data_IF_236387514368
#
_entry.id   IF_236387514368
#
_cell.length_a   1.000
_cell.length_b   1.000
_cell.length_c   1.000
_cell.angle_alpha   90.00
_cell.angle_beta   90.00
_cell.angle_gamma   90.00
#
_symmetry.space_group_name_H-M   'P 1'
#
loop_
_entity.id
_entity.type
_entity.pdbx_description
1 polymer ?
#
# COMPACT_ATOMS: atom_id res chain seq x y z
N UNK A 1 14.54 -22.54 6.20
CA UNK A 1 14.22 -21.75 4.92
C UNK A 1 14.13 -20.74 4.53
N UNK A 2 14.45 -19.99 4.11
CA UNK A 2 13.86 -17.86 3.80
C UNK A 2 12.48 -18.28 3.20
N UNK A 3 11.35 -17.91 3.39
CA UNK A 3 10.37 -17.98 2.24
C UNK A 3 10.19 -17.07 1.64
N UNK A 4 10.08 -17.76 0.12
CA UNK A 4 10.14 -16.63 -1.08
C UNK A 4 8.95 -15.83 -1.01
N UNK A 5 9.55 -14.82 -1.94
CA UNK A 5 8.72 -13.19 -2.07
C UNK A 5 7.58 -13.94 -3.34
N UNK A 6 6.04 -13.71 -2.90
CA UNK A 6 5.41 -14.25 -3.98
C UNK A 6 5.60 -13.08 -4.88
N UNK A 7 5.27 -12.89 -6.46
CA UNK A 7 4.96 -12.66 -7.45
C UNK A 7 4.20 -12.89 -8.36
N UNK A 8 3.81 -12.13 -8.96
CA UNK A 8 2.60 -11.37 -10.07
C UNK A 8 1.18 -11.70 -8.87
N UNK A 9 0.29 -12.43 -9.16
CA UNK A 9 -0.80 -12.45 -8.51
C UNK A 9 -0.87 -13.33 -7.21
N UNK A 10 0.26 -13.71 -6.86
CA UNK A 10 0.44 -14.69 -5.55
C UNK A 10 0.75 -13.68 -4.56
N UNK A 11 0.28 -14.52 -3.51
CA UNK A 11 0.45 -13.75 -2.06
C UNK A 11 0.92 -14.59 -0.69
N UNK A 12 0.93 -14.43 0.41
CA UNK A 12 1.24 -15.52 1.33
C UNK A 12 0.13 -16.25 1.49
N UNK A 13 0.15 -17.21 2.31
CA UNK A 13 -0.83 -18.46 2.66
C UNK A 13 -2.06 -16.93 4.50
N UNK A 14 -0.16 -16.59 5.00
CA UNK A 14 -1.45 -15.44 5.88
C UNK A 14 0.27 -14.46 5.97
N UNK A 15 -0.51 -13.63 6.64
CA UNK A 15 1.14 -12.24 7.32
C UNK A 15 2.14 -12.62 7.43
N UNK A 16 3.16 -12.64 7.09
CA UNK A 16 4.65 -13.18 7.60
C UNK A 16 5.08 -12.59 8.77
N UNK A 17 5.88 -13.27 9.58
CA UNK A 17 5.53 -13.18 10.98
C UNK A 17 6.56 -11.85 11.06
N UNK A 18 6.54 -10.54 11.21
CA UNK A 18 7.29 -9.57 11.31
C UNK A 18 7.89 -9.55 12.68
N UNK A 19 7.70 -10.02 14.02
CA UNK A 19 8.65 -10.76 15.07
C UNK A 19 9.79 -11.33 14.62
N UNK A 20 9.81 -12.45 13.99
CA UNK A 20 10.88 -13.17 13.31
C UNK A 20 11.31 -12.49 12.50
N UNK A 21 10.66 -11.58 11.35
CA UNK A 21 11.43 -10.63 10.47
C UNK A 21 12.51 -9.58 11.58
N UNK A 22 12.21 -9.91 12.35
CA UNK A 22 12.90 -8.18 13.28
C UNK A 22 12.21 -6.68 12.86
N UNK A 23 11.20 -7.21 12.06
CA UNK A 23 10.44 -5.56 12.43
C UNK A 23 9.32 -4.93 13.18
N UNK A 24 9.34 -5.24 14.25
CA UNK A 24 8.44 -4.72 15.26
C UNK A 24 9.35 -4.03 16.50
N UNK A 25 10.50 -2.81 15.85
CA UNK A 25 10.91 -2.28 16.75
C UNK A 25 11.17 -0.87 15.65
N UNK A 26 11.94 0.25 16.21
CA UNK A 26 12.26 1.46 15.44
C UNK A 26 11.07 2.20 14.45
N UNK A 27 11.23 2.47 13.59
CA UNK A 27 10.59 3.13 12.23
C UNK A 27 9.47 1.93 11.82
N UNK A 28 9.58 0.45 11.93
CA UNK A 28 8.54 -0.76 11.71
C UNK A 28 8.16 -0.77 12.81
N UNK A 29 7.94 -0.11 13.98
CA UNK A 29 7.21 -0.41 15.14
C UNK A 29 5.75 -0.71 15.25
N UNK A 30 4.28 -1.48 15.76
CA UNK A 30 3.10 -0.27 16.13
C UNK A 30 2.42 -1.26 15.14
N UNK A 31 2.50 -2.96 14.85
CA UNK A 31 1.81 -3.12 13.66
C UNK A 31 0.54 -3.65 14.00
N UNK A 32 0.07 -3.82 15.15
CA UNK A 32 -1.25 -4.06 16.03
C UNK A 32 -1.87 -2.50 15.55
N UNK A 33 -1.29 -1.50 15.90
CA UNK A 33 -1.56 -0.08 15.51
C UNK A 33 -1.87 -0.30 14.35
N UNK A 34 -1.46 -0.27 13.30
CA UNK A 34 -1.54 -0.13 12.40
C UNK A 34 -2.56 -0.99 11.08
N UNK A 35 -3.11 -2.09 12.01
CA UNK A 35 -3.44 -3.00 11.38
C UNK A 35 -5.23 -2.59 11.59
N UNK A 36 -5.01 -2.44 13.05
CA UNK A 36 -6.27 -1.61 14.03
C UNK A 36 -6.72 -0.27 13.56
N UNK A 37 -5.98 0.35 12.14
CA UNK A 37 -6.73 1.84 11.49
C UNK A 37 -7.16 0.90 10.19
N UNK A 38 -6.95 0.02 9.85
CA UNK A 38 -7.57 -0.63 9.49
C UNK A 38 -9.46 -0.49 8.85
N UNK A 39 -9.76 -1.07 10.20
CA UNK A 39 -11.01 -0.17 10.25
C UNK A 39 -12.05 1.16 10.24
N UNK A 40 -11.24 1.73 10.32
CA UNK A 40 -11.24 3.16 10.09
C UNK A 40 -10.83 3.73 8.48
N UNK A 41 -10.34 2.44 7.74
CA UNK A 41 -10.73 3.12 6.33
C UNK A 41 -11.73 3.17 5.67
N UNK A 42 -12.08 3.84 4.37
CA UNK A 42 -13.53 3.54 3.90
C UNK A 42 -14.38 2.22 3.68
N UNK A 43 -15.27 2.22 3.73
CA UNK A 43 -16.14 1.23 4.11
C UNK A 43 -16.26 0.06 3.20
N UNK A 44 -16.30 0.19 1.51
CA UNK A 44 -16.42 -0.28 1.01
C UNK A 44 -15.10 -1.14 0.86
N UNK A 45 -14.01 -1.07 1.85
CA UNK A 45 -12.66 -2.35 1.70
C UNK A 45 -12.88 -2.68 2.93
N UNK A 46 -13.69 -2.79 3.55
CA UNK A 46 -13.48 -3.53 5.08
C UNK A 46 -12.90 -4.98 4.53
N UNK A 47 -13.55 -5.64 3.74
CA UNK A 47 -13.86 -7.17 3.25
C UNK A 47 -12.38 -7.69 3.04
N UNK A 48 -12.16 -6.81 2.52
CA UNK A 48 -10.33 -6.45 1.71
C UNK A 48 -9.27 -7.04 3.23
N UNK A 49 -9.53 -7.05 4.06
CA UNK A 49 -8.38 -6.60 5.07
C UNK A 49 -7.73 -8.26 5.18
N UNK A 50 -8.39 -9.69 4.99
CA UNK A 50 -7.86 -10.49 4.55
C UNK A 50 -6.60 -10.72 3.63
N UNK A 51 -7.33 -9.89 2.39
CA UNK A 51 -5.92 -10.58 1.49
C UNK A 51 -5.13 -9.58 1.24
N UNK A 52 -5.53 -8.71 2.20
CA UNK A 52 -4.18 -7.28 2.14
C UNK A 52 -3.11 -7.77 2.85
N UNK A 53 -3.62 -8.51 4.41
CA UNK A 53 -2.50 -9.23 5.06
C UNK A 53 -1.75 -10.56 4.27
N UNK A 54 -2.21 -11.15 3.49
CA UNK A 54 -2.00 -11.95 2.70
C UNK A 54 -0.69 -11.33 1.65
N UNK A 55 -1.26 -10.27 0.91
CA UNK A 55 -0.45 -9.58 0.10
C UNK A 55 0.55 -8.67 0.90
N UNK A 56 0.46 -8.59 2.23
CA UNK A 56 1.94 -7.66 3.05
C UNK A 56 3.52 -8.46 2.69
N UNK A 57 4.40 -8.42 2.22
CA UNK A 57 5.36 -8.59 2.09
C UNK A 57 5.40 -9.59 0.24
N UNK A 58 4.65 -8.54 -0.64
CA UNK A 58 4.60 -9.57 -1.61
C UNK A 58 5.12 -8.37 -2.99
N UNK A 59 5.51 -8.57 -3.73
CA UNK A 59 6.04 -8.27 -4.87
C UNK A 59 5.05 -7.72 -5.81
N UNK A 60 4.20 -8.65 -6.31
CA UNK A 60 3.08 -8.06 -7.13
C UNK A 60 3.88 -8.82 -8.92
N UNK A 61 2.97 -7.85 -9.84
CA UNK A 61 3.10 -7.94 -10.93
C UNK A 61 2.76 -6.55 -11.91
N UNK A 62 2.77 -6.48 -12.99
CA UNK A 62 3.23 -4.98 -13.35
C UNK A 62 4.48 -4.74 -13.60
N UNK A 63 4.94 -3.38 -13.66
CA UNK A 63 6.69 -2.84 -13.43
C UNK A 63 6.67 -3.24 -11.96
N UNK A 64 6.40 -3.97 -11.49
CA UNK A 64 7.33 -4.53 -9.83
C UNK A 64 8.10 -5.33 -10.04
N UNK A 65 9.53 -4.61 -9.41
CA UNK A 65 10.36 -5.56 -9.81
C UNK A 65 11.65 -5.50 -8.49
N UNK A 66 12.39 -6.63 -8.24
CA UNK A 66 13.53 -6.29 -7.80
C UNK A 66 14.76 -6.86 -8.50
N UNK A 67 16.11 -5.65 -8.93
CA UNK A 67 17.13 -5.55 -9.29
C UNK A 67 17.90 -5.57 -8.76
N UNK A 68 19.17 -5.76 -8.94
CA UNK A 68 20.38 -5.98 -8.77
C UNK A 68 21.53 -4.63 -9.69
N UNK A 69 21.69 -4.09 -9.35
CA UNK A 69 22.41 -2.76 -9.95
C UNK A 69 23.97 -2.45 -9.86
N UNK A 70 24.80 -1.74 -10.32
CA UNK A 70 25.60 -1.28 -9.97
C UNK A 70 26.19 -0.04 -10.36
N UNK A 71 26.79 0.67 -9.49
CA UNK A 71 27.43 2.50 -10.37
C UNK A 71 28.59 2.10 -11.06
N UNK A 72 29.65 3.13 -11.15
CA UNK A 72 30.63 3.62 -11.75
C UNK A 72 31.41 3.28 -11.57
N UNK A 73 31.40 2.82 -9.67
CA UNK A 73 32.83 2.87 -8.69
C UNK A 73 32.85 0.80 -8.09
N UNK A 74 31.60 0.63 -9.13
CA UNK A 74 31.42 -0.97 -9.09
C UNK A 74 30.56 -1.44 -7.61
N UNK A 75 30.15 -0.58 -7.23
CA UNK A 75 28.86 -0.50 -5.58
C UNK A 75 28.08 -1.03 -6.52
N UNK A 76 27.03 -2.46 -5.85
CA UNK A 76 26.21 -3.16 -6.12
C UNK A 76 25.13 -2.41 -5.08
N UNK A 77 24.00 -2.33 -5.59
CA UNK A 77 22.70 -1.57 -5.05
C UNK A 77 21.77 -2.76 -4.97
N UNK A 78 19.99 -3.03 -3.98
CA UNK A 78 19.10 -3.27 -4.44
C UNK A 78 18.47 -2.65 -4.64
N UNK A 79 17.68 -2.45 -5.89
CA UNK A 79 16.42 -1.59 -6.06
C UNK A 79 15.13 -2.89 -6.03
N UNK A 80 14.36 -1.80 -5.33
CA UNK A 80 12.74 -2.45 -5.03
C UNK A 80 12.08 -1.75 -5.37
N UNK A 81 11.09 -2.11 -6.42
CA UNK A 81 10.26 -1.21 -6.65
C UNK A 81 8.93 -1.81 -6.62
N UNK A 82 8.23 -1.53 -5.12
CA UNK A 82 6.74 -2.28 -5.00
C UNK A 82 5.91 -0.99 -4.43
N UNK A 83 4.34 -1.04 -4.53
CA UNK A 83 4.18 -0.19 -3.96
C UNK A 83 3.05 -0.80 -2.62
N UNK A 84 1.33 -0.29 -2.59
CA UNK A 84 0.65 -0.70 -1.76
C UNK A 84 -0.55 -2.02 -2.06
N UNK A 85 -0.03 -2.65 -2.80
CA UNK A 85 -0.54 -4.21 -3.71
C UNK A 85 -1.99 -2.99 -3.77
N UNK A 86 -3.45 -4.50 -4.13
CA UNK A 86 -4.24 -4.13 -4.25
C UNK A 86 -5.04 -3.33 -3.60
N UNK A 87 -4.89 -3.09 -1.94
CA UNK A 87 -5.51 -2.57 -1.59
C UNK A 87 -5.38 -1.11 -1.21
N UNK A 88 -4.31 -0.26 -1.71
CA UNK A 88 -4.20 0.91 -2.31
C UNK A 88 -4.98 1.47 -3.44
N UNK A 89 -4.75 0.48 -4.28
CA UNK A 89 -5.54 0.65 -6.16
C UNK A 89 -7.19 0.37 -5.46
N UNK A 90 -7.75 -0.16 -4.79
CA UNK A 90 -9.02 -0.25 -4.33
C UNK A 90 -9.41 1.57 -3.50
N UNK A 91 -8.76 1.63 -2.54
CA UNK A 91 -9.10 2.88 -1.60
C UNK A 91 -8.92 4.14 -2.55
N UNK A 92 -7.59 4.11 -3.90
CA UNK A 92 -7.89 5.25 -4.58
C UNK A 92 -8.85 5.34 -5.32
N UNK A 93 -9.22 4.25 -5.99
CA UNK A 93 -10.66 3.71 -6.63
C UNK A 93 -11.91 4.46 -6.16
N UNK A 94 -11.89 4.28 -4.90
CA UNK A 94 -13.23 4.63 -3.88
C UNK A 94 -13.51 6.35 -3.78
N UNK A 95 -12.15 6.92 -3.44
CA UNK A 95 -12.23 7.93 -3.43
C UNK A 95 -12.14 8.86 -4.60
N UNK A 96 -11.58 8.38 -5.83
CA UNK A 96 -11.28 9.13 -7.19
C UNK A 96 -13.55 8.40 -7.58
N UNK A 97 -13.93 7.92 -7.10
CA UNK A 97 -15.32 7.58 -7.44
C UNK A 97 -16.13 8.93 -6.50
N UNK A 98 -15.96 8.89 -5.27
CA UNK A 98 -16.52 10.00 -4.33
C UNK A 98 -16.35 10.80 -4.90
N UNK A 99 -15.14 11.52 -5.38
CA UNK A 99 -14.53 13.08 -5.50
C UNK A 99 -15.31 13.08 -6.94
N UNK A 100 -15.68 12.27 -8.09
CA UNK A 100 -16.77 12.30 -9.26
C UNK A 100 -17.97 12.87 -8.45
N UNK A 101 -18.50 12.73 -7.89
CA UNK A 101 -20.32 12.70 -7.52
C UNK A 101 -20.23 14.00 -6.96
N UNK A 102 -19.21 14.65 -6.25
CA UNK A 102 -19.26 15.92 -5.88
C UNK A 102 -19.59 17.16 -6.81
N UNK A 103 -20.76 18.23 -6.32
CA UNK A 103 -20.95 19.03 -7.31
C UNK A 103 -20.37 19.91 -7.98
N UNK A 104 -19.83 20.79 -7.57
CA UNK A 104 -17.94 20.82 -7.72
C UNK A 104 -17.30 20.52 -9.09
N UNK A 105 -17.40 19.20 -9.36
CA UNK A 105 -16.66 18.52 -9.96
C UNK A 105 -17.85 18.05 -11.04
N UNK A 106 -19.09 18.32 -11.10
CA UNK A 106 -19.71 17.41 -12.00
C UNK A 106 -19.68 18.32 -13.67
N UNK A 107 -19.23 19.50 -13.75
CA UNK A 107 -18.91 19.92 -15.11
C UNK A 107 -17.45 20.13 -15.97
N UNK A 108 -17.01 18.85 -14.87
CA UNK A 108 -15.34 19.40 -15.39
C UNK A 108 -15.03 18.28 -16.84
N UNK A 109 -14.12 19.42 -17.58
CA UNK A 109 -14.06 18.52 -19.09
C UNK A 109 -13.92 17.09 -19.11
N UNK A 110 -12.63 16.73 -17.96
CA UNK A 110 -12.76 15.66 -17.98
C UNK A 110 -13.05 15.22 -16.28
N UNK A 111 -13.39 14.17 -16.17
CA UNK A 111 -14.23 12.90 -14.73
C UNK A 111 -12.96 12.77 -13.93
N UNK A 112 -11.76 12.49 -14.94
CA UNK A 112 -10.41 12.10 -14.10
C UNK A 112 -9.54 13.35 -13.57
N UNK A 113 -9.89 14.02 -13.74
CA UNK A 113 -9.78 15.45 -12.83
C UNK A 113 -10.51 16.26 -11.64
N UNK A 114 -11.39 15.56 -11.55
CA UNK A 114 -12.03 15.16 -10.14
C UNK A 114 -11.32 15.31 -8.75
N UNK A 115 -11.29 16.86 -8.14
CA UNK A 115 -10.48 16.71 -7.03
C UNK A 115 -11.50 17.21 -5.69
N UNK A 116 -10.72 16.86 -4.86
CA UNK A 116 -11.45 17.36 -3.10
C UNK A 116 -10.74 18.82 -2.93
N UNK A 117 -11.86 19.39 -2.25
CA UNK A 117 -11.69 20.69 -1.95
C UNK A 117 -10.63 20.52 -0.60
N UNK A 118 -9.84 21.66 -0.57
CA UNK A 118 -9.41 21.75 1.27
C UNK A 118 -9.60 22.12 2.49
N UNK A 119 -9.80 21.41 3.27
CA UNK A 119 -10.95 21.93 4.93
C UNK A 119 -12.30 20.72 4.32
N UNK A 120 -12.31 19.86 4.12
CA UNK A 120 -13.74 19.11 3.81
C UNK A 120 -13.83 17.86 4.24
N UNK A 121 -14.20 17.59 5.17
CA UNK A 121 -14.48 15.83 5.24
C UNK A 121 -14.12 14.85 4.37
N UNK A 122 -14.26 14.93 3.00
CA UNK A 122 -13.84 13.75 1.75
C UNK A 122 -12.54 14.17 1.70
N UNK A 123 -11.43 15.05 1.76
CA UNK A 123 -10.32 15.62 1.87
C UNK A 123 -9.38 14.75 2.99
N UNK A 124 -10.01 15.07 4.28
CA UNK A 124 -9.61 14.77 5.40
C UNK A 124 -9.80 12.87 5.58
N UNK A 125 -10.74 12.57 4.85
CA UNK A 125 -10.93 11.19 4.86
C UNK A 125 -9.70 10.33 3.49
N UNK A 126 -9.72 11.17 2.65
CA UNK A 126 -9.17 11.09 1.32
C UNK A 126 -7.60 10.51 2.23
N UNK A 127 -7.32 11.74 2.84
CA UNK A 127 -5.63 11.76 3.22
C UNK A 127 -5.32 10.73 4.46
N UNK A 128 -6.38 10.64 5.41
CA UNK A 128 -6.47 9.45 5.97
C UNK A 128 -6.04 7.94 5.56
N UNK A 129 -6.98 7.62 4.62
CA UNK A 129 -6.23 6.37 3.26
C UNK A 129 -5.17 6.61 2.72
N UNK A 130 -5.11 7.69 2.30
CA UNK A 130 -3.45 7.67 1.43
C UNK A 130 -2.77 7.44 2.39
N UNK A 131 -2.71 8.14 3.36
CA UNK A 131 -1.61 7.95 4.76
C UNK A 131 -1.78 6.64 5.23
N UNK A 132 -2.48 5.83 5.68
CA UNK A 132 -2.27 4.12 5.77
C UNK A 132 -1.95 3.39 4.34
N UNK A 133 -2.03 4.04 3.35
CA UNK A 133 -1.58 2.84 1.97
C UNK A 133 -0.21 3.09 1.37
N UNK A 134 0.31 4.37 2.07
CA UNK A 134 1.83 4.60 2.17
C UNK A 134 2.45 3.94 3.16
N UNK A 135 1.94 4.01 4.27
CA UNK A 135 2.70 2.95 5.19
C UNK A 135 2.31 1.70 5.31
N UNK A 136 1.09 1.19 4.51
CA UNK A 136 1.65 -0.14 4.12
C UNK A 136 2.44 -0.05 2.83
N UNK A 137 2.53 0.56 2.77
CA UNK A 137 3.27 0.12 0.69
C UNK A 137 4.81 0.11 1.12
N UNK A 138 5.33 1.19 2.10
CA UNK A 138 6.49 1.22 3.16
C UNK A 138 6.68 -0.46 4.05
N UNK A 139 5.67 -0.99 4.78
CA UNK A 139 6.04 -1.53 5.58
C UNK A 139 6.36 -2.63 4.84
N UNK A 140 5.40 -3.12 3.53
CA UNK A 140 5.25 -4.32 2.10
C UNK A 140 7.07 -3.90 1.74
N UNK A 141 7.46 -2.88 1.53
CA UNK A 141 9.36 -3.37 1.09
C UNK A 141 9.77 -3.82 2.75
N UNK A 142 9.58 -3.36 3.62
CA UNK A 142 10.58 -3.95 4.60
C UNK A 142 10.05 -5.20 5.03
N UNK A 143 9.40 -5.65 4.44
CA UNK A 143 8.88 -7.54 4.51
C UNK A 143 10.08 -7.91 3.15
N UNK A 144 9.94 -7.43 2.86
CA UNK A 144 10.52 -8.04 1.49
C UNK A 144 12.11 -8.38 1.48
N UNK A 145 12.53 -7.18 2.30
CA UNK A 145 14.00 -6.71 2.37
C UNK A 145 14.39 -7.71 3.66
N UNK A 146 13.82 -7.97 4.27
CA UNK A 146 13.80 -8.86 5.45
C UNK A 146 13.39 -10.32 5.18
N UNK A 147 12.83 -10.52 4.56
CA UNK A 147 12.70 -12.10 3.88
C UNK A 147 13.56 -13.15 3.87
#
# INVERSE_FOLDING_TARGET
MRAAIPVGFSAHKSMPDVRRLKLNHGQYAGWDRFWKRFAALHDDVQDREKRAKQQMGSLGGGNHFIELTSDDDGQVWLMLHSGSRNIGKEIAERHIYKAKGLEHNLGLPDRDLAVFLSDTAEMDAYLSDLYWAQEYASRNRAVMLAS
#
